data_IF_371416995862
#
_entry.id   IF_371416995862
#
_cell.length_a   1.000
_cell.length_b   1.000
_cell.length_c   1.000
_cell.angle_alpha   90.00
_cell.angle_beta   90.00
_cell.angle_gamma   90.00
#
_symmetry.space_group_name_H-M   'P 1'
#
loop_
_entity.id
_entity.type
_entity.pdbx_description
1 polymer ?
#
# COMPACT_ATOMS: atom_id res chain seq x y z
N UNK A 1 -6.04 0.64 -17.97
CA UNK A 1 -6.20 1.95 -17.12
C UNK A 1 -5.03 1.84 -15.92
N UNK A 2 -5.49 3.42 -15.55
CA UNK A 2 -4.46 3.77 -14.46
C UNK A 2 -5.89 4.85 -13.37
N UNK A 3 -5.81 4.62 -12.12
CA UNK A 3 -6.29 5.47 -11.30
C UNK A 3 -5.67 6.49 -10.95
N UNK A 4 -5.99 8.18 -11.75
CA UNK A 4 -5.51 9.21 -11.89
C UNK A 4 -6.06 10.02 -10.14
N UNK A 5 -5.39 10.38 -9.11
CA UNK A 5 -5.57 11.50 -8.39
C UNK A 5 -6.36 12.01 -8.91
N UNK A 6 -6.97 12.30 -9.66
CA UNK A 6 -7.93 13.54 -9.84
C UNK A 6 -9.17 13.79 -9.31
N UNK A 7 -9.82 14.41 -8.33
CA UNK A 7 -10.85 14.58 -7.35
C UNK A 7 -12.04 14.32 -8.54
N UNK A 8 -12.75 14.03 -8.15
CA UNK A 8 -13.96 13.84 -9.75
C UNK A 8 -15.13 14.72 -8.69
N UNK A 9 -15.31 14.52 -6.84
CA UNK A 9 -16.68 15.36 -6.42
C UNK A 9 -15.74 15.56 -5.56
N UNK A 10 -16.54 16.55 -4.25
CA UNK A 10 -16.38 17.19 -2.84
C UNK A 10 -17.53 16.74 -1.97
N UNK A 11 -17.74 16.40 -1.04
CA UNK A 11 -18.88 15.80 -0.38
C UNK A 11 -18.76 16.83 0.13
N UNK A 12 -19.92 18.08 0.41
CA UNK A 12 -20.37 19.33 0.80
C UNK A 12 -20.10 19.08 2.84
N UNK A 13 -19.45 19.62 3.26
CA UNK A 13 -19.27 19.98 4.92
C UNK A 13 -18.08 19.16 5.49
N UNK A 14 -17.40 18.18 4.25
CA UNK A 14 -16.70 17.79 4.86
C UNK A 14 -15.14 18.14 4.91
N UNK A 15 -13.87 17.53 5.40
CA UNK A 15 -13.01 18.05 5.36
C UNK A 15 -11.99 18.78 4.01
N UNK A 16 -12.37 17.93 2.95
CA UNK A 16 -11.81 18.57 1.62
C UNK A 16 -12.87 19.56 1.22
N UNK A 17 -13.98 19.54 1.48
CA UNK A 17 -14.85 21.05 1.12
C UNK A 17 -14.45 22.14 1.93
N UNK A 18 -14.29 21.91 3.07
CA UNK A 18 -13.59 23.06 4.23
C UNK A 18 -12.48 23.76 3.62
N UNK A 19 -11.58 22.81 3.26
CA UNK A 19 -10.30 23.10 2.56
C UNK A 19 -10.17 23.88 1.37
N UNK A 20 -11.25 24.03 0.62
CA UNK A 20 -11.49 24.98 -0.80
C UNK A 20 -10.89 23.54 -1.83
N UNK A 21 -10.94 22.18 -1.71
CA UNK A 21 -10.61 21.31 -2.83
C UNK A 21 -12.06 21.27 -3.55
N UNK A 22 -12.04 21.46 -5.31
CA UNK A 22 -12.72 21.17 -5.79
C UNK A 22 -12.48 19.88 -6.83
N UNK A 23 -13.53 19.69 -7.37
CA UNK A 23 -13.84 18.74 -9.08
C UNK A 23 -12.27 19.43 -9.75
N UNK A 24 -11.93 18.18 -10.43
CA UNK A 24 -10.85 18.43 -11.39
C UNK A 24 -9.47 18.95 -10.82
N UNK A 25 -9.49 18.66 -9.41
CA UNK A 25 -8.14 19.08 -8.72
C UNK A 25 -7.28 17.94 -8.93
N UNK A 26 -5.88 17.82 -8.78
CA UNK A 26 -5.30 16.72 -9.45
C UNK A 26 -4.19 16.62 -8.01
N UNK A 27 -4.28 15.93 -6.83
CA UNK A 27 -3.44 15.50 -5.47
C UNK A 27 -2.26 15.09 -6.17
N UNK A 28 -1.17 15.79 -6.10
CA UNK A 28 0.17 15.47 -6.36
C UNK A 28 0.95 15.64 -5.01
N UNK A 29 0.86 15.68 -3.52
CA UNK A 29 1.64 15.06 -2.63
C UNK A 29 0.27 15.14 -1.23
N UNK A 30 0.40 13.69 -0.56
CA UNK A 30 -0.79 14.40 0.61
C UNK A 30 0.22 13.49 1.98
N UNK A 31 0.39 14.83 3.00
CA UNK A 31 1.25 14.30 4.19
C UNK A 31 3.04 14.28 3.86
N UNK A 32 3.73 15.24 3.02
CA UNK A 32 4.91 15.22 2.43
C UNK A 32 5.03 13.39 1.41
N UNK A 33 4.46 12.63 1.22
CA UNK A 33 4.79 11.95 0.26
C UNK A 33 3.94 12.00 -1.00
N UNK A 34 4.79 11.71 -2.26
CA UNK A 34 4.14 12.06 -3.81
C UNK A 34 3.23 11.22 -3.70
N UNK A 35 2.42 11.69 -4.55
CA UNK A 35 1.09 10.96 -4.95
C UNK A 35 1.47 10.64 -6.81
N UNK A 36 0.96 9.60 -7.73
CA UNK A 36 1.26 9.15 -8.53
C UNK A 36 -0.69 8.71 -9.04
N UNK A 37 -1.03 7.57 -8.39
CA UNK A 37 -2.46 7.07 -8.16
C UNK A 37 -3.19 7.50 -7.21
N UNK A 38 -4.44 7.60 -7.24
CA UNK A 38 -5.39 7.91 -6.34
C UNK A 38 -5.28 6.99 -4.93
N UNK A 39 -5.33 5.89 -5.29
CA UNK A 39 -4.75 4.81 -4.17
C UNK A 39 -3.65 5.38 -3.21
N UNK A 40 -2.50 5.87 -3.69
CA UNK A 40 -1.82 6.24 -3.05
C UNK A 40 -2.35 7.48 -2.05
N UNK A 41 -3.46 8.50 -1.91
CA UNK A 41 -3.98 9.13 -1.42
C UNK A 41 -4.69 8.16 -0.40
N UNK A 42 -6.15 7.23 -0.72
CA UNK A 42 -6.62 6.51 -0.06
C UNK A 42 -5.54 5.47 1.34
N UNK A 43 -4.30 4.77 0.69
CA UNK A 43 -3.01 4.65 2.02
C UNK A 43 -2.99 5.37 2.74
N UNK A 44 -2.18 6.65 2.21
CA UNK A 44 -2.26 7.18 2.89
C UNK A 44 -3.17 7.72 4.21
N UNK A 45 -4.51 7.90 4.08
CA UNK A 45 -5.09 8.32 4.32
C UNK A 45 -5.74 7.08 5.52
N UNK A 46 -5.40 6.19 4.92
CA UNK A 46 -5.74 4.99 6.29
C UNK A 46 -4.68 5.08 7.13
N UNK A 47 -3.50 4.72 6.93
CA UNK A 47 -2.47 5.27 8.08
C UNK A 47 -2.11 6.15 8.70
N UNK A 48 -3.00 7.39 8.30
CA UNK A 48 -2.91 8.56 8.61
C UNK A 48 -3.95 8.72 9.98
N UNK A 49 -4.82 7.78 9.73
CA UNK A 49 -5.99 7.89 10.78
C UNK A 49 -6.75 9.32 11.07
N UNK A 50 -7.13 10.05 12.29
CA UNK A 50 -8.26 10.64 12.60
C UNK A 50 -6.62 11.91 13.18
N UNK A 51 -5.88 12.49 11.96
CA UNK A 51 -5.04 13.29 11.86
C UNK A 51 -5.08 14.18 11.23
N UNK A 52 -4.74 15.69 11.48
CA UNK A 52 -4.25 17.04 10.19
C UNK A 52 -3.34 16.42 9.52
N UNK A 53 -3.73 16.55 7.90
CA UNK A 53 -2.94 16.19 6.92
C UNK A 53 -2.89 17.51 6.17
N UNK A 54 -1.78 17.60 5.64
CA UNK A 54 -1.44 18.76 4.34
C UNK A 54 -1.40 17.98 3.32
N UNK A 55 -2.21 18.77 1.96
CA UNK A 55 -2.18 17.99 0.85
C UNK A 55 -2.18 18.96 -0.47
N UNK A 56 -0.96 19.17 -1.12
CA UNK A 56 -0.45 19.54 -2.48
C UNK A 56 -1.38 19.01 -3.66
N UNK A 57 -1.99 20.03 -4.10
CA UNK A 57 -2.60 19.69 -5.52
C UNK A 57 -2.37 21.15 -6.76
N UNK A 58 -2.98 20.10 -7.88
CA UNK A 58 -2.65 21.19 -9.21
C UNK A 58 -4.40 21.58 -9.39
N UNK A 59 -4.93 22.66 -9.95
CA UNK A 59 -5.44 23.08 -10.22
C UNK A 59 -5.29 23.61 -12.36
N UNK A 60 -6.34 23.26 -12.56
CA UNK A 60 -5.94 23.98 -13.98
C UNK A 60 -7.00 25.48 -13.94
N UNK A 61 -5.99 26.63 -13.87
CA UNK A 61 -6.79 28.22 -14.17
C UNK A 61 -7.81 27.61 -15.74
N UNK A 62 -9.00 28.51 -14.65
CA UNK A 62 -10.33 28.75 -16.28
C UNK A 62 -9.64 29.86 -16.88
N UNK A 63 -8.95 30.60 -16.53
CA UNK A 63 -9.13 31.79 -17.56
C UNK A 63 -7.73 31.79 -18.39
N UNK A 64 -6.66 31.07 -17.40
CA UNK A 64 -4.90 30.73 -18.66
C UNK A 64 -4.74 29.73 -18.92
N UNK A 65 -5.56 28.51 -18.18
CA UNK A 65 -5.42 27.27 -19.24
C UNK A 65 -4.41 26.57 -18.40
N UNK A 66 -3.53 27.02 -17.51
CA UNK A 66 -2.24 26.70 -17.16
C UNK A 66 -3.02 26.01 -15.61
N UNK A 67 -1.56 24.96 -15.40
CA UNK A 67 -1.55 24.20 -14.12
C UNK A 67 -1.11 25.16 -12.65
N UNK A 68 -1.68 24.84 -11.70
CA UNK A 68 -1.34 26.06 -10.43
C UNK A 68 -0.91 25.38 -9.27
N UNK A 69 -0.26 25.03 -8.86
CA UNK A 69 0.19 24.43 -7.89
C UNK A 69 -0.23 25.23 -6.29
N UNK A 70 -1.42 24.52 -5.48
CA UNK A 70 -1.86 24.63 -4.60
C UNK A 70 -1.42 24.00 -2.94
N UNK A 71 -1.81 24.48 -1.83
CA UNK A 71 -1.75 23.65 -0.68
C UNK A 71 -3.30 23.72 -0.15
N UNK A 72 -3.54 22.38 0.58
CA UNK A 72 -4.64 22.55 1.08
C UNK A 72 -4.21 21.84 2.61
N UNK A 73 -4.98 22.52 3.93
CA UNK A 73 -4.99 21.77 5.20
C UNK A 73 -6.34 20.87 5.30
N UNK A 74 -6.37 19.62 5.48
CA UNK A 74 -7.25 18.70 6.15
C UNK A 74 -7.29 18.56 7.36
N UNK A 75 -8.31 19.37 8.38
CA UNK A 75 -8.49 19.51 9.60
C UNK A 75 -9.25 17.93 9.91
N UNK A 76 -8.97 17.00 11.08
CA UNK A 76 -9.01 15.98 11.61
C UNK A 76 -10.63 15.72 12.23
N UNK A 77 -10.76 16.74 12.52
CA UNK A 77 -12.21 17.49 13.11
C UNK A 77 -13.45 17.32 12.06
N UNK A 78 -13.04 17.43 10.83
CA UNK A 78 -13.95 17.23 10.15
C UNK A 78 -14.10 16.05 9.14
N UNK A 79 -13.24 14.93 9.43
CA UNK A 79 -13.32 13.69 8.99
C UNK A 79 -14.48 13.16 9.90
N UNK A 80 -15.12 11.83 8.69
CA UNK A 80 -16.47 11.54 8.92
C UNK A 80 -15.82 9.56 9.35
N UNK A 81 -16.10 9.35 10.07
CA UNK A 81 -15.74 7.75 10.37
C UNK A 81 -16.87 6.72 9.90
N UNK A 82 -16.62 6.20 8.65
CA UNK A 82 -17.34 4.96 8.54
C UNK A 82 -16.72 3.73 8.18
N UNK A 83 -17.34 2.74 8.00
CA UNK A 83 -16.31 1.61 8.51
C UNK A 83 -15.23 1.02 8.95
N UNK A 84 -15.09 2.07 10.25
CA UNK A 84 -13.73 1.99 11.07
C UNK A 84 -12.56 2.77 9.63
N UNK A 85 -13.03 3.56 8.46
CA UNK A 85 -11.99 4.36 8.27
C UNK A 85 -12.21 5.71 8.25
N UNK A 86 -11.45 6.90 7.97
CA UNK A 86 -11.34 8.17 8.17
C UNK A 86 -11.89 8.42 6.56
N UNK A 87 -12.85 9.16 6.99
CA UNK A 87 -12.88 9.71 4.85
C UNK A 87 -12.97 11.60 5.06
N UNK A 88 -12.50 11.79 3.90
CA UNK A 88 -12.15 13.75 4.11
C UNK A 88 -13.12 13.96 3.17
N UNK A 89 -14.30 13.02 2.54
CA UNK A 89 -14.73 13.58 1.58
C UNK A 89 -14.58 13.81 -0.39
N UNK A 90 -13.54 13.72 -0.33
CA UNK A 90 -12.50 13.10 -1.63
C UNK A 90 -13.33 11.69 -2.27
N UNK A 91 -13.79 12.08 -3.66
CA UNK A 91 -13.96 11.10 -3.99
C UNK A 91 -13.28 10.93 -5.78
N UNK A 92 -12.51 10.12 -6.15
CA UNK A 92 -11.54 10.06 -7.29
C UNK A 92 -12.32 9.72 -8.61
N UNK A 93 -11.93 10.43 -9.68
CA UNK A 93 -12.06 9.85 -10.91
C UNK A 93 -11.60 8.39 -11.13
N UNK A 94 -12.50 7.38 -11.04
CA UNK A 94 -12.27 5.57 -11.89
C UNK A 94 -11.27 5.35 -12.15
N UNK A 95 -11.12 4.61 -12.76
CA UNK A 95 -9.84 3.59 -13.84
C UNK A 95 -10.10 4.55 -15.39
N UNK A 96 -8.98 5.49 -15.96
CA UNK A 96 -8.99 6.11 -17.16
C UNK A 96 -8.21 4.82 -18.00
N UNK A 97 -8.56 4.96 -19.12
CA UNK A 97 -8.12 3.94 -20.17
C UNK A 97 -6.95 4.89 -20.81
N UNK A 98 -5.50 4.45 -20.71
CA UNK A 98 -4.30 4.87 -21.61
C UNK A 98 -4.43 4.89 -22.84
N UNK A 99 -5.30 3.90 -23.58
CA UNK A 99 -4.65 3.72 -24.70
C UNK A 99 -3.62 2.96 -25.16
N UNK A 100 -2.57 3.10 -26.44
CA UNK A 100 -1.54 2.48 -26.52
C UNK A 100 -0.58 3.65 -26.82
N UNK A 101 -0.23 3.88 -25.23
CA UNK A 101 0.82 4.68 -25.21
C UNK A 101 1.96 4.74 -23.84
N UNK A 102 3.16 3.41 -24.42
CA UNK A 102 4.11 3.35 -24.08
C UNK A 102 4.47 3.76 -23.20
N UNK A 103 5.30 4.91 -22.83
CA UNK A 103 5.60 5.97 -22.09
C UNK A 103 4.57 6.22 -20.81
N UNK A 104 3.65 6.40 -20.88
CA UNK A 104 2.69 6.06 -19.64
C UNK A 104 2.24 4.97 -19.42
N UNK A 105 2.11 3.86 -19.69
CA UNK A 105 1.90 2.48 -19.58
C UNK A 105 3.50 1.86 -18.52
N UNK A 106 4.42 2.57 -18.73
CA UNK A 106 5.62 2.38 -18.06
C UNK A 106 5.63 2.85 -17.07
N UNK A 107 5.18 4.61 -16.98
CA UNK A 107 5.34 5.17 -15.63
C UNK A 107 4.03 5.08 -14.57
N UNK A 108 2.85 4.32 -15.43
CA UNK A 108 1.61 3.93 -14.46
C UNK A 108 2.28 2.94 -13.92
N UNK A 109 3.27 1.63 -14.90
CA UNK A 109 2.99 0.24 -14.05
C UNK A 109 3.96 0.41 -13.19
N UNK A 110 5.17 1.22 -12.94
CA UNK A 110 5.78 1.77 -12.19
C UNK A 110 5.45 2.11 -10.92
N UNK A 111 4.41 2.76 -11.06
CA UNK A 111 3.76 3.39 -9.82
C UNK A 111 2.73 2.03 -9.18
N UNK A 112 2.43 1.31 -9.61
CA UNK A 112 1.26 0.58 -9.18
C UNK A 112 2.40 -0.76 -8.75
N UNK A 113 3.77 -1.07 -8.92
CA UNK A 113 4.95 -1.73 -8.14
C UNK A 113 4.98 -0.95 -7.11
N UNK A 114 5.26 0.87 -7.07
CA UNK A 114 5.43 1.66 -5.94
C UNK A 114 4.06 0.91 -4.71
N UNK A 115 3.42 1.72 -5.05
CA UNK A 115 2.04 1.31 -4.41
C UNK A 115 1.99 -0.17 -4.29
N UNK A 116 2.38 -1.05 -4.47
CA UNK A 116 2.29 -2.34 -3.76
C UNK A 116 3.50 -2.76 -2.77
N UNK A 117 4.57 -2.16 -2.60
CA UNK A 117 5.82 -1.89 -2.01
C UNK A 117 5.38 -0.70 -0.52
N UNK A 118 4.85 0.12 -0.99
CA UNK A 118 4.63 1.27 0.38
C UNK A 118 3.58 0.48 1.09
N UNK A 119 2.16 0.06 0.60
CA UNK A 119 1.29 -0.88 1.29
C UNK A 119 1.91 -1.86 2.37
N UNK A 120 3.30 -2.90 1.47
CA UNK A 120 3.69 -3.78 2.69
C UNK A 120 4.54 -2.80 3.41
N UNK A 121 5.37 -1.90 3.10
CA UNK A 121 5.68 -1.12 4.18
C UNK A 121 5.59 -0.32 5.10
N UNK A 122 4.27 0.18 4.60
CA UNK A 122 3.36 0.92 5.99
C UNK A 122 2.64 -0.39 6.48
N UNK A 123 2.18 -1.14 5.90
CA UNK A 123 1.56 -2.26 7.17
C UNK A 123 2.49 -2.60 7.62
N UNK A 124 3.76 -2.98 7.34
CA UNK A 124 4.46 -3.25 8.56
C UNK A 124 4.55 -2.30 9.36
N UNK A 125 5.35 -1.23 9.13
CA UNK A 125 5.14 -0.13 10.54
C UNK A 125 4.14 -0.01 11.29
N UNK A 126 2.51 -0.04 10.98
CA UNK A 126 1.95 -0.05 11.63
C UNK A 126 1.66 -1.58 12.56
N UNK A 127 2.13 -2.86 12.04
CA UNK A 127 1.84 -3.82 12.31
C UNK A 127 3.06 -4.09 14.16
N UNK A 128 4.54 -2.97 13.66
CA UNK A 128 5.75 -2.81 14.71
C UNK A 128 4.78 -2.01 15.59
N UNK A 129 4.20 -0.98 15.38
CA UNK A 129 3.06 0.13 16.64
C UNK A 129 1.97 -0.92 17.42
N UNK A 130 2.02 -2.02 17.10
CA UNK A 130 1.15 -2.79 17.75
C UNK A 130 -0.51 -2.52 16.96
N UNK A 131 -0.77 -1.71 15.96
CA UNK A 131 -1.90 -1.23 15.59
C UNK A 131 -3.15 -2.33 14.84
N UNK A 132 -1.83 -3.45 14.36
CA UNK A 132 -2.61 -4.97 13.42
C UNK A 132 -2.52 -5.83 14.83
N UNK A 133 -3.67 -6.32 14.39
CA UNK A 133 -4.27 -7.86 15.70
C UNK A 133 -3.46 -8.97 14.86
N UNK A 134 -2.97 -9.94 15.62
CA UNK A 134 -2.74 -11.63 14.93
C UNK A 134 -3.86 -11.84 14.49
N UNK A 135 -5.56 -11.54 14.29
CA UNK A 135 -6.01 -11.60 13.59
C UNK A 135 -6.53 -11.35 12.46
N UNK A 136 -5.46 -9.99 12.37
CA UNK A 136 -5.55 -9.11 11.12
C UNK A 136 -4.43 -9.98 9.93
N UNK A 137 -3.54 -10.76 10.86
CA UNK A 137 -2.56 -11.72 9.40
C UNK A 137 -3.16 -12.95 8.86
N UNK A 138 -3.29 -12.75 7.73
CA UNK A 138 -3.91 -13.88 6.51
C UNK A 138 -2.49 -14.64 6.50
N UNK A 139 -3.13 -16.10 6.61
CA UNK A 139 -2.25 -17.21 6.46
C UNK A 139 -2.78 -17.76 5.03
N UNK A 140 -1.86 -18.97 5.00
CA UNK A 140 -2.36 -19.18 3.52
C UNK A 140 -3.54 -19.80 2.97
N UNK A 141 -4.72 -20.09 4.04
CA UNK A 141 -5.70 -20.29 3.42
C UNK A 141 -6.82 -19.43 3.70
N UNK A 142 -6.93 -18.06 4.42
CA UNK A 142 -7.13 -16.91 4.19
C UNK A 142 -7.04 -16.29 2.80
N UNK A 143 -5.24 -16.73 2.49
CA UNK A 143 -5.05 -15.83 1.21
C UNK A 143 -6.02 -16.76 0.02
N UNK A 144 -5.94 -18.24 0.09
CA UNK A 144 -6.49 -19.13 -0.76
C UNK A 144 -8.50 -17.96 -0.92
N UNK A 145 -8.77 -18.08 0.26
CA UNK A 145 -10.17 -17.14 0.18
C UNK A 145 -10.26 -16.03 -0.02
N UNK A 146 -9.28 -14.88 0.18
CA UNK A 146 -9.75 -13.72 -0.34
C UNK A 146 -9.12 -13.77 -2.28
N UNK A 147 -8.48 -14.75 -2.61
CA UNK A 147 -8.29 -15.18 -4.42
C UNK A 147 -9.77 -15.85 -4.65
N UNK A 148 -10.16 -16.52 -3.92
CA UNK A 148 -11.33 -16.99 -4.36
C UNK A 148 -12.75 -15.99 -4.64
N UNK A 149 -12.72 -15.09 -3.52
CA UNK A 149 -13.58 -14.06 -3.17
C UNK A 149 -13.70 -13.13 -4.49
N UNK A 150 -12.32 -12.88 -4.66
CA UNK A 150 -12.12 -11.44 -5.41
C UNK A 150 -12.20 -11.89 -7.14
N UNK A 151 -11.91 -12.92 -7.24
CA UNK A 151 -12.12 -14.00 -8.49
C UNK A 151 -13.98 -13.71 -8.44
N UNK A 152 -15.09 -14.52 -7.90
CA UNK A 152 -16.18 -14.60 -7.57
C UNK A 152 -16.98 -13.23 -8.03
N UNK A 153 -16.24 -12.20 -7.02
CA UNK A 153 -16.76 -10.55 -7.20
C UNK A 153 -16.55 -9.88 -8.20
N UNK A 154 -15.65 -10.73 -9.16
CA UNK A 154 -15.58 -9.86 -10.63
C UNK A 154 -15.35 -10.99 -11.63
N UNK A 155 -16.36 -12.22 -11.68
CA UNK A 155 -16.40 -13.36 -12.73
C UNK A 155 -17.80 -12.14 -13.70
N UNK A 156 -18.84 -11.74 -12.66
CA UNK A 156 -19.86 -10.99 -13.56
C UNK A 156 -18.93 -10.32 -14.78
N UNK A 157 -17.88 -9.39 -14.61
CA UNK A 157 -17.55 -8.36 -14.95
C UNK A 157 -16.48 -8.73 -16.39
N UNK A 158 -16.82 -10.12 -16.49
CA UNK A 158 -15.57 -10.67 -17.57
C UNK A 158 -15.22 -11.58 -17.46
N UNK A 159 -13.86 -12.48 -18.51
CA UNK A 159 -12.73 -13.12 -18.24
C UNK A 159 -11.62 -11.62 -17.79
N UNK A 160 -11.79 -10.45 -18.88
CA UNK A 160 -10.56 -9.87 -18.76
C UNK A 160 -10.30 -8.96 -17.30
N UNK A 161 -11.48 -8.63 -16.74
CA UNK A 161 -11.55 -8.50 -15.34
C UNK A 161 -10.81 -9.15 -14.49
N UNK A 162 -11.25 -10.30 -14.36
CA UNK A 162 -11.04 -11.66 -14.01
C UNK A 162 -9.56 -11.84 -13.95
N UNK A 163 -8.72 -12.04 -15.01
CA UNK A 163 -7.28 -11.92 -15.16
C UNK A 163 -6.55 -10.69 -14.92
N UNK A 164 -7.14 -9.09 -15.14
CA UNK A 164 -6.70 -8.21 -14.48
C UNK A 164 -6.36 -7.83 -12.87
N UNK A 165 -7.51 -8.74 -12.08
CA UNK A 165 -7.28 -9.00 -10.77
C UNK A 165 -6.15 -9.88 -10.15
N UNK A 166 -6.36 -10.81 -10.65
CA UNK A 166 -5.66 -11.61 -10.59
C UNK A 166 -4.31 -11.30 -11.01
N UNK A 167 -3.32 -10.41 -11.97
CA UNK A 167 -2.30 -9.87 -12.49
C UNK A 167 -2.01 -8.66 -11.25
N UNK A 168 -2.86 -8.15 -10.56
CA UNK A 168 -2.99 -7.46 -9.30
C UNK A 168 -2.49 -7.82 -8.42
N UNK A 169 -3.08 -9.11 -7.91
CA UNK A 169 -3.00 -10.09 -6.63
C UNK A 169 -1.30 -10.48 -6.92
N UNK A 170 -0.83 -10.99 -7.97
CA UNK A 170 0.31 -11.39 -8.60
C UNK A 170 1.33 -10.22 -7.77
N UNK A 171 0.66 -8.82 -8.53
CA UNK A 171 1.76 -7.98 -8.42
C UNK A 171 2.04 -7.55 -6.63
N UNK A 172 0.96 -7.50 -5.55
CA UNK A 172 1.00 -7.63 -4.55
C UNK A 172 1.41 -8.47 -3.97
N UNK A 173 1.19 -9.76 -4.00
CA UNK A 173 2.11 -11.22 -3.42
C UNK A 173 4.05 -11.14 -3.89
N UNK A 174 4.04 -10.10 -5.06
CA UNK A 174 5.51 -10.30 -5.25
C UNK A 174 6.01 -9.29 -4.59
N UNK A 175 5.76 -8.11 -4.42
CA UNK A 175 5.96 -7.20 -3.79
C UNK A 175 5.91 -7.32 -2.07
N UNK A 176 5.11 -8.30 -1.50
CA UNK A 176 5.31 -8.58 0.03
C UNK A 176 6.01 -9.16 0.00
N UNK A 177 6.21 -10.61 -0.46
CA UNK A 177 7.73 -11.54 -0.88
C UNK A 177 9.32 -11.04 -1.09
N UNK A 178 9.13 -10.10 -1.92
CA UNK A 178 10.36 -9.12 -1.88
C UNK A 178 10.45 -8.20 -1.25
N UNK A 179 9.73 -7.68 -0.61
CA UNK A 179 9.98 -6.76 1.09
C UNK A 179 9.95 -7.64 1.70
N UNK A 180 9.27 -8.41 2.58
CA UNK A 180 9.72 -9.46 3.42
C UNK A 180 10.76 -9.62 3.71
N UNK A 181 11.21 -10.28 2.21
CA UNK A 181 12.62 -11.09 2.28
C UNK A 181 13.89 -9.72 2.41
N UNK A 182 14.03 -8.34 2.35
CA UNK A 182 14.47 -7.50 2.28
C UNK A 182 14.75 -7.14 3.94
N UNK A 183 13.55 -7.74 4.75
CA UNK A 183 13.77 -7.47 6.28
C UNK A 183 15.14 -7.81 7.06
N UNK A 184 16.03 -7.05 8.34
CA UNK A 184 16.97 -7.91 8.59
C UNK A 184 16.41 -8.86 9.77
N UNK A 185 16.00 -9.95 8.99
CA UNK A 185 15.72 -11.07 9.88
C UNK A 185 16.45 -12.18 9.27
N UNK A 186 17.15 -13.11 10.37
CA UNK A 186 17.59 -14.46 10.01
C UNK A 186 16.85 -15.14 9.18
N UNK A 187 18.18 -16.16 8.35
CA UNK A 187 16.96 -17.04 7.49
C UNK A 187 16.31 -16.14 6.07
N UNK A 188 16.36 -14.90 5.92
CA UNK A 188 15.94 -14.06 4.86
C UNK A 188 17.28 -13.12 4.55
N UNK A 189 17.14 -13.37 3.01
CA UNK A 189 18.12 -12.25 2.16
C UNK A 189 18.57 -10.92 2.93
N UNK A 190 17.51 -9.84 3.35
CA UNK A 190 17.84 -8.91 4.64
C UNK A 190 18.52 -9.35 6.04
N UNK A 191 18.93 -10.95 6.00
CA UNK A 191 19.91 -10.88 7.37
C UNK A 191 20.95 -11.06 6.79
N UNK A 192 21.12 -12.00 5.70
CA UNK A 192 22.33 -11.76 4.86
C UNK A 192 22.76 -10.49 4.49
N UNK A 193 22.30 -9.50 3.99
CA UNK A 193 22.57 -8.34 3.70
C UNK A 193 23.64 -7.73 5.21
N UNK A 194 22.84 -7.97 6.67
CA UNK A 194 23.01 -7.65 7.50
C UNK A 194 24.89 -8.37 8.14
N UNK A 195 24.72 -9.21 7.85
CA UNK A 195 26.03 -9.97 7.62
C UNK A 195 27.19 -9.55 7.00
N UNK A 196 26.80 -9.05 6.04
CA UNK A 196 27.61 -8.82 4.77
C UNK A 196 28.06 -7.34 5.25
N UNK A 197 27.14 -6.41 5.36
CA UNK A 197 27.27 -4.79 6.06
C UNK A 197 28.28 -4.88 7.12
N UNK A 198 28.16 -5.92 7.82
CA UNK A 198 29.12 -5.51 9.17
C UNK A 198 30.47 -6.54 8.49
N UNK A 199 30.38 -7.31 7.86
CA UNK A 199 31.93 -8.00 7.39
C UNK A 199 32.63 -6.58 6.54
N UNK A 200 31.74 -5.89 5.98
CA UNK A 200 32.60 -4.62 5.17
C UNK A 200 33.07 -3.56 6.24
N UNK A 201 32.33 -3.36 7.40
CA UNK A 201 32.37 -2.39 8.28
C UNK A 201 33.81 -3.10 8.92
N UNK A 202 33.05 -4.20 9.72
CA UNK A 202 34.57 -4.94 10.17
C UNK A 202 35.77 -5.51 10.35
N UNK A 203 35.97 -5.51 8.27
CA UNK A 203 36.54 -5.92 7.71
C UNK A 203 37.49 -7.16 8.06
N UNK A 204 36.69 -7.86 8.34
CA UNK A 204 36.67 -9.63 8.86
C UNK A 204 35.48 -10.08 8.73
N UNK A 205 35.51 -11.34 8.09
CA UNK A 205 34.68 -12.38 7.88
C UNK A 205 33.80 -12.67 8.92
N UNK A 206 32.32 -12.73 9.12
CA UNK A 206 31.66 -13.64 9.79
C UNK A 206 32.14 -15.12 10.27
N UNK A 207 32.17 -15.50 11.61
CA UNK A 207 32.50 -17.10 11.21
C UNK A 207 31.06 -17.88 10.95
N UNK A 208 31.32 -18.99 9.56
CA UNK A 208 30.55 -19.59 9.19
C UNK A 208 29.24 -20.34 9.82
N UNK A 209 30.34 -20.46 11.17
CA UNK A 209 29.20 -21.43 12.48
C UNK A 209 28.26 -20.18 12.93
N UNK A 210 29.00 -19.51 13.37
CA UNK A 210 27.76 -18.25 14.30
C UNK A 210 26.44 -17.74 12.75
N UNK A 211 26.80 -17.81 11.63
CA UNK A 211 26.08 -17.56 10.67
C UNK A 211 25.24 -18.55 10.64
N UNK A 212 25.35 -19.84 10.18
CA UNK A 212 24.89 -20.88 10.06
C UNK A 212 23.73 -21.27 11.68
N UNK A 213 24.46 -21.24 12.47
CA UNK A 213 23.62 -20.98 14.07
C UNK A 213 22.21 -19.82 13.95
N UNK A 214 22.28 -18.76 13.81
CA UNK A 214 21.92 -17.61 13.50
C UNK A 214 20.75 -18.13 12.43
N UNK A 215 21.10 -18.38 11.97
CA UNK A 215 20.23 -18.47 10.24
C UNK A 215 19.27 -19.90 10.76
N UNK A 216 19.79 -20.83 11.41
CA UNK A 216 18.88 -22.18 11.52
C UNK A 216 18.14 -21.56 13.01
N UNK A 217 18.33 -20.54 13.82
CA UNK A 217 17.61 -20.06 14.78
C UNK A 217 16.31 -19.26 14.18
N UNK A 218 16.80 -18.99 13.33
CA UNK A 218 15.48 -17.73 12.69
C UNK A 218 15.32 -18.56 11.74
N UNK A 219 15.21 -19.42 10.66
CA UNK A 219 14.13 -20.61 10.60
C UNK A 219 13.56 -21.33 11.02
N UNK A 220 13.95 -21.68 12.37
CA UNK A 220 13.25 -22.66 13.61
C UNK A 220 11.93 -21.29 14.13
N UNK A 221 11.86 -20.35 14.03
CA UNK A 221 11.60 -18.86 14.76
C UNK A 221 10.41 -18.66 13.72
N UNK A 222 10.65 -18.87 11.96
CA UNK A 222 9.63 -18.82 11.04
C UNK A 222 8.74 -20.02 10.91
N UNK A 223 9.29 -20.92 11.41
CA UNK A 223 8.28 -22.37 11.00
C UNK A 223 7.59 -22.41 11.92
N UNK A 224 7.98 -21.88 13.49
CA UNK A 224 7.19 -21.71 14.80
C UNK A 224 6.20 -21.00 14.23
N UNK A 225 6.67 -19.73 14.00
CA UNK A 225 5.49 -18.56 13.34
C UNK A 225 4.39 -19.15 12.13
N UNK A 226 4.66 -19.61 11.31
CA UNK A 226 3.93 -20.11 10.58
C UNK A 226 2.73 -21.38 11.03
N UNK A 227 3.13 -22.08 11.44
CA UNK A 227 2.35 -23.28 12.42
C UNK A 227 1.36 -22.13 13.50
N UNK A 228 1.82 -21.05 13.97
CA UNK A 228 0.60 -20.24 15.05
C UNK A 228 -0.05 -19.46 13.89
N UNK A 229 0.04 -18.79 12.45
CA UNK A 229 -0.30 -18.42 11.35
C UNK A 229 -1.51 -19.91 10.89
N UNK A 230 -1.11 -20.58 10.47
CA UNK A 230 -1.75 -21.86 10.44
C UNK A 230 -3.42 -22.23 11.41
N UNK A 231 -3.08 -22.06 12.54
CA UNK A 231 -4.05 -22.66 13.64
C UNK A 231 -4.69 -21.73 13.93
N UNK A 232 -4.42 -19.88 13.72
CA UNK A 232 -5.41 -18.65 13.86
C UNK A 232 -6.25 -18.95 12.30
N UNK A 233 -5.70 -18.98 10.96
CA UNK A 233 -6.35 -19.48 9.57
C UNK A 233 -7.79 -20.57 9.97
N UNK A 234 -7.32 -21.25 10.66
CA UNK A 234 -8.16 -22.48 10.85
C UNK A 234 -9.58 -22.36 12.07
N UNK A 235 -9.29 -21.62 13.10
CA UNK A 235 -9.85 -20.90 13.71
C UNK A 235 -10.85 -19.88 13.20
N UNK A 236 -10.13 -18.94 12.10
CA UNK A 236 -11.03 -18.07 11.61
C UNK A 236 -12.27 -18.65 10.78
N UNK A 237 -11.98 -19.88 10.19
CA UNK A 237 -12.67 -20.78 9.33
C UNK A 237 -14.07 -20.95 10.02
N UNK A 238 -13.59 -21.92 11.34
CA UNK A 238 -14.61 -22.48 12.29
C UNK A 238 -15.59 -21.56 12.85
#
# INVERSE_FOLDING_TARGET
GYDPARIQEVTPGQAADAAGLKAGDVITKIGGRRVMIARDVVLKMLVNGNRDITVQYDRLDGETGKWESHEAFLDADLFTLQNGRYLTGIQFSGYESLGFNIPKIIKYGAAEVRYAVLTVVDSLKELVKGRISADDIAGPVRIVSIIDNTVDQVRPYGLVTVFMNILNLMVMFSANLGVMNLLPFPALDGGRLVFLAYELAAKKPVDQRIEGAVNMAGMALLMAFMVFVLLNDVRFLM
#
